data_IF_757326248788
#
_entry.id   IF_757326248788
#
_cell.length_a   1.000
_cell.length_b   1.000
_cell.length_c   1.000
_cell.angle_alpha   90.00
_cell.angle_beta   90.00
_cell.angle_gamma   90.00
#
_symmetry.space_group_name_H-M   'P 1'
#
loop_
_entity.id
_entity.type
_entity.pdbx_description
1 polymer ?
#
# COMPACT_ATOMS: atom_id res chain seq x y z
N UNK A 1 13.86 5.83 3.18
CA UNK A 1 13.43 5.19 2.02
C UNK A 1 12.61 3.73 2.42
N UNK A 2 13.00 2.98 2.81
CA UNK A 2 12.65 1.64 2.84
C UNK A 2 11.20 1.51 3.23
N UNK A 3 11.05 1.73 4.58
CA UNK A 3 10.08 1.92 4.86
C UNK A 3 8.81 2.55 3.70
N UNK A 4 8.80 3.39 2.78
CA UNK A 4 8.25 4.36 2.02
C UNK A 4 7.62 2.89 1.17
N UNK A 5 8.55 1.93 0.23
CA UNK A 5 8.32 1.17 -0.44
C UNK A 5 7.92 0.15 0.12
N UNK A 6 7.53 0.23 1.08
CA UNK A 6 7.00 -1.10 2.03
C UNK A 6 5.05 -0.45 2.04
N UNK A 7 5.33 0.50 1.52
CA UNK A 7 3.84 1.26 1.36
C UNK A 7 3.09 1.51 -0.14
N UNK A 8 3.94 0.75 -1.16
CA UNK A 8 3.69 0.69 -2.26
C UNK A 8 2.88 -1.27 -2.70
N UNK A 9 1.99 -1.00 -2.59
CA UNK A 9 1.22 -2.50 -3.02
C UNK A 9 2.03 -3.27 -4.13
N UNK A 10 2.06 -2.90 -5.31
CA UNK A 10 2.83 -2.87 -6.17
C UNK A 10 4.37 -4.18 -5.87
N UNK A 11 4.92 -3.08 -5.46
CA UNK A 11 6.51 -4.05 -4.94
C UNK A 11 6.71 -5.36 -4.28
N UNK A 12 5.31 -5.75 -3.77
CA UNK A 12 4.83 -6.49 -2.91
C UNK A 12 5.44 -7.74 -3.05
N UNK A 13 5.52 -7.92 -4.12
CA UNK A 13 6.34 -9.34 -5.21
C UNK A 13 7.71 -9.44 -4.77
N UNK A 14 8.06 -8.23 -5.34
CA UNK A 14 9.82 -7.71 -5.52
C UNK A 14 10.23 -7.91 -3.77
N UNK A 15 9.40 -7.14 -2.80
CA UNK A 15 9.77 -6.95 -1.82
C UNK A 15 10.17 -8.48 -0.95
N UNK A 16 9.28 -9.23 -1.06
CA UNK A 16 8.58 -10.71 -0.60
C UNK A 16 10.47 -11.47 -1.20
N UNK A 17 10.35 -11.03 -2.42
CA UNK A 17 11.51 -11.66 -3.35
C UNK A 17 13.14 -11.85 -2.22
N UNK A 18 13.37 -10.22 -2.22
CA UNK A 18 14.26 -9.88 -1.63
C UNK A 18 14.19 -9.84 0.48
N UNK A 19 13.48 -10.14 1.01
CA UNK A 19 13.30 -9.60 2.03
C UNK A 19 12.77 -10.62 3.01
N UNK A 20 11.69 -12.04 2.23
CA UNK A 20 11.56 -12.86 2.47
C UNK A 20 10.07 -13.06 3.42
N UNK A 21 10.00 -11.29 3.16
CA UNK A 21 8.77 -11.33 4.36
C UNK A 21 7.77 -10.49 3.15
N UNK A 22 6.27 -10.73 2.99
CA UNK A 22 5.71 -9.67 2.74
C UNK A 22 5.41 -8.53 3.19
N UNK A 23 4.98 -7.63 2.63
CA UNK A 23 4.68 -6.29 3.05
C UNK A 23 3.16 -5.98 3.35
N UNK A 24 2.24 -6.87 2.07
CA UNK A 24 0.81 -6.70 1.71
C UNK A 24 0.50 -8.12 1.92
N UNK A 25 -1.21 -8.06 2.05
CA UNK A 25 -2.17 -9.69 2.28
C UNK A 25 -2.85 -9.01 1.06
N UNK A 26 -3.40 -9.74 -0.14
CA UNK A 26 -4.88 -9.28 -0.88
C UNK A 26 -5.62 -9.42 -0.52
N UNK A 27 -6.92 -8.57 -0.15
CA UNK A 27 -8.00 -8.57 -0.07
C UNK A 27 -8.93 -8.41 -1.12
N UNK A 28 -9.93 -9.00 -1.39
CA UNK A 28 -10.85 -9.32 -2.36
C UNK A 28 -11.68 -8.44 -1.97
N UNK A 29 -12.50 -8.09 -3.12
CA UNK A 29 -13.68 -7.39 -2.42
C UNK A 29 -14.99 -7.31 -3.57
N UNK A 30 -16.26 -7.32 -2.87
CA UNK A 30 -17.57 -7.75 -4.34
C UNK A 30 -18.21 -6.53 -3.62
N UNK A 31 -18.88 -5.62 -4.50
CA UNK A 31 -19.25 -4.40 -4.18
C UNK A 31 -18.42 -4.04 -3.10
N UNK A 32 -19.48 -3.01 -1.81
CA UNK A 32 -18.37 -2.72 -0.75
C UNK A 32 -18.05 -3.65 -0.14
N UNK A 33 -18.49 -4.93 -0.31
CA UNK A 33 -17.79 -5.79 0.92
C UNK A 33 -16.20 -6.27 0.66
N UNK A 34 -15.55 -6.15 1.92
CA UNK A 34 -14.10 -6.23 1.56
C UNK A 34 -13.69 -7.87 2.41
N UNK A 35 -13.11 -8.54 1.60
CA UNK A 35 -12.70 -9.67 2.50
C UNK A 35 -11.27 -9.81 3.02
N UNK A 36 -11.18 -9.88 4.09
CA UNK A 36 -9.60 -9.79 4.72
C UNK A 36 -9.16 -11.23 4.76
N UNK A 37 -8.30 -11.87 4.82
CA UNK A 37 -7.93 -13.36 5.38
C UNK A 37 -7.60 -13.15 6.13
N UNK A 38 -8.00 -14.59 7.19
CA UNK A 38 -7.96 -14.14 8.53
C UNK A 38 -6.16 -14.31 9.47
N UNK A 39 -5.59 -14.96 8.29
CA UNK A 39 -4.03 -14.94 8.51
C UNK A 39 -3.38 -13.42 8.86
N UNK A 40 -3.79 -12.40 8.49
CA UNK A 40 -3.22 -11.32 9.36
C UNK A 40 -3.40 -10.90 10.83
N UNK A 41 -3.91 -11.45 11.32
CA UNK A 41 -4.04 -11.85 12.70
C UNK A 41 -2.77 -12.28 13.28
N UNK A 42 -2.12 -13.29 12.47
CA UNK A 42 -0.58 -13.75 13.03
C UNK A 42 0.06 -13.05 12.34
N UNK A 43 0.17 -12.08 11.50
CA UNK A 43 1.09 -10.81 10.84
C UNK A 43 1.03 -10.29 11.79
N UNK A 44 -0.05 -9.50 12.71
CA UNK A 44 -0.30 -8.35 13.73
C UNK A 44 -0.15 -9.45 14.52
N UNK A 45 -0.07 -10.30 15.54
CA UNK A 45 0.13 -10.78 16.48
C UNK A 45 -1.21 -10.13 17.52
N UNK A 46 -2.33 -9.97 16.65
CA UNK A 46 -3.23 -9.68 17.62
C UNK A 46 -5.04 -10.58 17.62
N UNK A 47 -5.54 -11.09 18.65
CA UNK A 47 -6.63 -11.45 18.64
C UNK A 47 -7.60 -11.02 17.55
N UNK A 48 -8.60 -11.87 17.20
CA UNK A 48 -9.63 -10.92 16.47
C UNK A 48 -10.28 -9.98 16.73
N UNK A 49 -11.05 -9.54 17.73
CA UNK A 49 -11.65 -8.48 18.35
C UNK A 49 -10.59 -7.18 18.30
N UNK A 50 -9.07 -7.59 18.92
CA UNK A 50 -8.02 -6.60 18.83
C UNK A 50 -7.83 -5.82 17.54
N UNK A 51 -7.99 -6.62 16.58
CA UNK A 51 -7.50 -6.76 14.98
C UNK A 51 -8.66 -5.77 14.10
N UNK A 52 -10.04 -5.75 15.04
CA UNK A 52 -11.03 -5.11 14.56
C UNK A 52 -11.09 -3.74 14.91
N UNK A 53 -10.85 -3.65 16.34
CA UNK A 53 -10.83 -2.61 17.14
C UNK A 53 -9.57 -1.92 16.35
N UNK A 54 -8.40 -1.98 16.17
CA UNK A 54 -7.46 -1.44 15.37
C UNK A 54 -7.63 -1.09 14.41
N UNK A 55 -7.81 -1.70 13.71
CA UNK A 55 -8.74 -1.92 11.78
C UNK A 55 -9.58 -0.30 12.06
N UNK A 56 -10.62 -0.58 12.85
CA UNK A 56 -11.39 0.56 13.30
C UNK A 56 -10.98 1.74 13.26
N UNK A 57 -9.81 1.91 14.51
CA UNK A 57 -9.33 3.12 14.65
C UNK A 57 -8.31 3.76 13.29
N UNK A 58 -7.86 3.09 12.74
CA UNK A 58 -6.79 3.38 11.61
C UNK A 58 -7.89 3.52 10.31
N UNK A 59 -8.89 3.26 10.23
CA UNK A 59 -10.06 3.57 9.17
C UNK A 59 -10.35 5.39 9.41
N UNK A 60 -10.28 5.85 8.26
CA UNK A 60 -10.46 7.48 7.88
C UNK A 60 -12.23 7.11 7.45
N UNK A 61 -12.90 6.20 7.26
CA UNK A 61 -14.30 6.00 6.71
C UNK A 61 -14.24 5.14 7.68
N UNK A 62 -15.85 4.51 7.64
CA UNK A 62 -16.93 4.09 8.26
C UNK A 62 -16.83 2.25 8.01
N UNK A 63 -15.79 1.30 8.12
CA UNK A 63 -15.54 0.23 7.68
C UNK A 63 -16.41 -0.54 8.50
N UNK A 64 -17.52 -1.54 8.54
CA UNK A 64 -18.15 -1.71 9.73
C UNK A 64 -17.77 -3.46 9.29
N UNK A 65 -17.40 -4.26 10.53
CA UNK A 65 -17.31 -5.18 10.62
C UNK A 65 -18.49 -6.46 10.34
N UNK A 66 -19.16 -7.22 9.57
CA UNK A 66 -20.07 -7.82 9.61
C UNK A 66 -19.84 -9.33 10.33
N UNK A 67 -18.91 -10.26 9.64
CA UNK A 67 -18.99 -11.91 10.12
C UNK A 67 -17.63 -12.50 9.67
N UNK A 68 -17.43 -13.14 10.31
CA UNK A 68 -16.56 -13.85 9.70
C UNK A 68 -16.94 -14.97 8.50
N UNK A 69 -16.31 -15.31 7.17
CA UNK A 69 -16.63 -16.47 5.94
C UNK A 69 -15.66 -16.94 5.81
N UNK A 70 -15.06 -18.10 5.95
CA UNK A 70 -14.57 -19.29 5.35
C UNK A 70 -13.29 -18.93 5.50
N UNK A 71 -12.91 -18.50 6.41
CA UNK A 71 -11.67 -17.71 6.78
C UNK A 71 -11.19 -16.03 6.22
N UNK A 72 -11.89 -15.96 6.21
CA UNK A 72 -12.03 -14.17 5.82
C UNK A 72 -13.10 -13.20 6.85
N UNK A 73 -12.35 -12.25 7.30
CA UNK A 73 -12.65 -11.27 8.01
C UNK A 73 -13.26 -10.13 6.85
N UNK A 74 -14.84 -10.13 6.57
CA UNK A 74 -15.58 -9.52 6.20
C UNK A 74 -16.06 -8.19 6.29
N UNK A 75 -15.77 -7.01 5.54
CA UNK A 75 -15.91 -5.68 6.01
C UNK A 75 -16.90 -4.83 4.95
N UNK A 76 -17.97 -4.16 5.45
CA UNK A 76 -18.86 -3.46 4.60
C UNK A 76 -18.35 -1.84 4.53
N UNK A 77 -17.81 -1.46 3.87
CA UNK A 77 -17.84 0.13 3.60
C UNK A 77 -19.35 0.70 3.47
N UNK A 78 -19.77 1.87 3.94
CA UNK A 78 -20.68 2.51 3.76
C UNK A 78 -19.77 3.50 2.96
N UNK A 79 -20.36 3.09 1.19
CA UNK A 79 -19.86 4.01 0.25
C UNK A 79 -20.79 5.61 0.46
N UNK A 80 -19.74 6.48 0.57
CA UNK A 80 -20.65 7.75 0.11
C UNK A 80 -19.99 8.54 -0.95
N UNK A 81 -20.69 9.11 -1.84
CA UNK A 81 -20.46 10.08 -3.46
C UNK A 81 -19.40 10.41 -3.17
N UNK A 82 -17.62 10.16 -3.52
CA UNK A 82 -16.97 11.29 -3.55
C UNK A 82 -15.68 10.49 -2.58
N UNK A 83 -15.69 9.63 -2.03
CA UNK A 83 -14.86 8.60 -1.09
C UNK A 83 -13.78 8.34 -2.08
N UNK A 84 -12.83 8.21 -2.71
CA UNK A 84 -11.47 8.56 -2.53
C UNK A 84 -10.73 7.84 -1.40
N UNK A 85 -10.78 7.93 -0.79
CA UNK A 85 -10.16 7.00 0.55
C UNK A 85 -10.67 5.62 0.65
N UNK A 86 -9.21 4.83 0.54
CA UNK A 86 -9.67 3.99 0.97
C UNK A 86 -8.78 3.16 1.99
N UNK A 87 -7.75 4.41 3.05
CA UNK A 87 -7.48 4.03 4.33
C UNK A 87 -8.18 2.99 5.18
N UNK A 88 -7.41 1.82 5.75
CA UNK A 88 -6.22 1.33 5.29
C UNK A 88 -5.81 0.62 4.45
N UNK A 89 -7.07 0.29 3.40
CA UNK A 89 -6.63 -0.51 1.78
C UNK A 89 -5.77 0.38 1.22
N UNK A 90 -5.28 -0.52 0.35
CA UNK A 90 -4.35 0.35 -0.81
C UNK A 90 -4.80 -0.35 -2.03
N UNK A 91 -5.01 0.19 -3.50
CA UNK A 91 -5.21 -0.64 -4.67
C UNK A 91 -3.97 -0.73 -5.27
N UNK A 92 -4.23 -1.88 -5.24
CA UNK A 92 -2.73 -2.32 -6.46
C UNK A 92 -3.54 -2.62 -8.29
N UNK A 93 -3.12 -0.93 -8.73
CA UNK A 93 -3.41 -1.17 -9.87
C UNK A 93 -3.16 -1.99 -11.06
N UNK A 94 -1.56 -3.09 -10.76
CA UNK A 94 -1.66 -3.87 -11.91
C UNK A 94 -2.21 -5.04 -11.36
N UNK A 95 -2.60 -5.78 -10.38
CA UNK A 95 -3.49 -6.92 -10.21
C UNK A 95 -4.82 -6.37 -9.99
N UNK A 96 -4.94 -5.11 -10.25
CA UNK A 96 -6.52 -4.57 -9.93
C UNK A 96 -7.42 -4.99 -8.80
N UNK A 97 -6.40 -5.42 -7.61
CA UNK A 97 -7.27 -6.00 -6.46
C UNK A 97 -7.20 -4.94 -5.09
N UNK A 98 -7.67 -4.98 -3.72
CA UNK A 98 -6.89 -4.00 -2.85
C UNK A 98 -5.60 -4.98 -1.82
N UNK A 99 -5.30 -4.44 -1.35
CA UNK A 99 -4.04 -4.65 -0.33
C UNK A 99 -4.17 -4.30 0.91
N UNK A 100 -4.16 -4.72 2.17
CA UNK A 100 -3.77 -4.51 3.24
C UNK A 100 -2.46 -4.38 3.94
N UNK A 101 -1.75 -3.35 3.79
CA UNK A 101 -0.19 -3.15 4.59
C UNK A 101 -0.20 -4.49 6.05
N UNK A 102 0.69 -4.64 5.99
CA UNK A 102 1.20 -6.18 6.73
C UNK A 102 2.42 -5.67 7.75
N UNK A 103 2.50 -3.82 8.01
CA UNK A 103 3.53 -3.17 8.52
C UNK A 103 2.88 -2.73 9.72
N UNK A 104 3.45 -2.80 10.85
CA UNK A 104 3.42 -2.72 12.32
C UNK A 104 3.14 -0.87 12.44
N UNK A 105 4.53 -0.39 12.21
CA UNK A 105 5.37 0.34 12.28
C UNK A 105 4.06 2.00 11.73
N UNK A 106 3.42 2.24 12.42
CA UNK A 106 3.25 3.54 12.30
C UNK A 106 2.08 4.18 11.11
N UNK A 107 2.16 3.37 10.47
CA UNK A 107 2.12 3.27 8.55
C UNK A 107 0.45 3.29 7.57
N UNK A 108 -0.41 2.84 8.52
CA UNK A 108 -1.60 2.93 8.12
C UNK A 108 -2.07 3.89 7.63
N UNK A 109 -1.61 5.21 7.89
CA UNK A 109 -2.12 6.85 7.33
C UNK A 109 -1.95 7.48 5.72
N UNK A 110 -0.89 7.20 5.23
CA UNK A 110 -0.50 8.14 4.08
C UNK A 110 -1.40 7.34 3.04
N UNK A 111 -2.13 8.03 2.54
CA UNK A 111 -3.08 8.29 1.20
C UNK A 111 -1.71 7.95 -0.21
N UNK A 112 -2.11 6.86 -0.78
CA UNK A 112 -1.58 6.38 -1.51
C UNK A 112 -0.45 7.58 -2.50
N UNK A 113 -1.27 8.57 -2.88
CA UNK A 113 -0.70 9.66 -3.65
C UNK A 113 0.43 10.29 -3.03
N UNK A 114 0.62 10.48 -1.51
CA UNK A 114 1.18 11.27 -0.62
C UNK A 114 2.82 10.47 -0.41
N UNK A 115 2.83 8.81 -0.65
CA UNK A 115 3.77 7.84 -1.01
C UNK A 115 4.80 8.13 -2.12
N UNK A 116 3.63 7.77 -3.43
CA UNK A 116 4.46 8.10 -4.62
C UNK A 116 5.13 9.29 -4.87
N UNK A 117 4.56 10.82 -4.08
CA UNK A 117 5.27 12.15 -4.09
C UNK A 117 6.03 11.98 -2.88
N UNK A 118 6.49 11.70 -2.02
CA UNK A 118 7.60 11.28 -1.14
C UNK A 118 8.46 10.59 -1.51
N UNK A 119 8.42 9.59 -2.01
CA UNK A 119 9.28 8.31 -2.71
C UNK A 119 10.24 9.31 -3.88
N UNK A 120 8.98 9.74 -4.88
CA UNK A 120 9.74 10.61 -6.13
C UNK A 120 10.47 12.00 -5.68
N UNK A 121 9.96 12.40 -4.45
CA UNK A 121 10.61 13.76 -4.27
C UNK A 121 12.30 12.90 -3.46
N UNK A 122 12.16 12.36 -2.84
CA UNK A 122 13.22 11.95 -1.94
C UNK A 122 14.43 10.92 -3.51
N UNK A 123 14.10 10.56 -4.33
CA UNK A 123 14.24 10.04 -5.48
C UNK A 123 15.14 11.38 -6.11
N UNK A 124 14.08 12.31 -6.25
CA UNK A 124 14.85 13.66 -6.96
C UNK A 124 16.10 13.98 -5.94
N UNK A 125 15.90 14.41 -4.91
CA UNK A 125 16.93 14.66 -4.17
C UNK A 125 18.12 13.97 -4.45
N UNK A 126 18.05 12.13 -4.09
CA UNK A 126 19.41 11.91 -4.24
C UNK A 126 20.17 11.98 -6.00
N UNK A 127 18.90 11.89 -7.01
CA UNK A 127 19.83 12.42 -7.92
C UNK A 127 20.48 13.25 -8.43
N UNK A 128 20.12 14.80 -7.44
CA UNK A 128 20.60 16.15 -7.77
C UNK A 128 21.63 16.32 -7.27
N UNK A 129 21.90 15.57 -5.64
CA UNK A 129 22.77 15.79 -4.94
C UNK A 129 23.45 14.94 -4.59
N UNK A 130 23.85 13.50 -4.87
CA UNK A 130 24.39 12.41 -4.64
C UNK A 130 24.63 11.43 -6.14
N UNK A 131 25.12 12.47 -7.11
CA UNK A 131 25.47 11.80 -8.18
C UNK A 131 26.15 10.90 -8.47
N UNK A 132 27.31 10.92 -7.69
CA UNK A 132 28.42 9.20 -7.04
C UNK A 132 27.99 8.65 -6.77
N UNK A 133 27.05 8.41 -5.94
CA UNK A 133 26.03 7.05 -5.19
C UNK A 133 24.89 6.89 -6.69
N UNK A 134 24.59 7.05 -7.14
CA UNK A 134 23.81 6.84 -8.32
C UNK A 134 24.91 6.08 -9.75
N UNK A 135 25.79 7.31 -10.06
CA UNK A 135 26.86 6.37 -10.61
C UNK A 135 27.43 4.76 -10.31
N UNK A 136 27.79 5.04 -8.87
CA UNK A 136 27.97 3.44 -8.32
C UNK A 136 26.86 3.05 -8.44
N UNK A 137 25.58 3.04 -7.96
CA UNK A 137 24.15 2.31 -8.09
C UNK A 137 23.95 1.33 -9.35
N UNK A 138 24.16 2.28 -10.50
CA UNK A 138 23.99 1.60 -11.77
C UNK A 138 24.90 0.66 -11.93
N UNK A 139 26.45 1.04 -11.64
CA UNK A 139 27.88 -0.25 -11.80
C UNK A 139 27.61 -1.07 -10.90
N UNK A 140 27.26 -1.09 -9.49
CA UNK A 140 27.03 -2.46 -8.49
C UNK A 140 26.02 -2.80 -8.85
N UNK A 141 25.19 -4.22 -9.80
CA UNK A 141 24.41 -4.57 -10.07
C UNK A 141 23.97 -5.74 -8.67
N UNK A 142 24.26 -5.79 -7.42
CA UNK A 142 24.22 -7.02 -6.62
C UNK A 142 23.42 -5.92 -5.81
N UNK A 143 23.07 -4.98 -5.44
CA UNK A 143 22.63 -4.30 -4.36
C UNK A 143 21.02 -4.06 -4.97
N UNK A 144 20.41 -4.14 -3.67
CA UNK A 144 18.87 -4.63 -3.67
C UNK A 144 18.20 -3.55 -4.20
N UNK A 145 19.15 -2.31 -3.70
CA UNK A 145 17.95 -0.82 -4.06
C UNK A 145 17.86 -0.26 -5.17
N UNK A 146 18.95 -1.39 -6.56
CA UNK A 146 18.53 -0.87 -7.51
C UNK A 146 17.16 -1.03 -8.14
N UNK A 147 16.67 -2.42 -8.31
CA UNK A 147 15.68 -3.09 -8.43
C UNK A 147 14.38 -2.79 -7.84
N UNK A 148 14.47 -2.37 -6.77
CA UNK A 148 13.32 -1.72 -5.88
C UNK A 148 12.97 0.07 -6.76
N UNK A 149 14.10 0.58 -6.84
CA UNK A 149 13.80 1.38 -7.30
C UNK A 149 13.54 1.82 -8.71
N UNK A 150 14.20 1.26 -9.69
CA UNK A 150 13.73 0.73 -11.29
C UNK A 150 12.19 0.45 -10.74
N UNK A 151 11.83 -0.61 -10.37
CA UNK A 151 10.30 -0.84 -10.64
C UNK A 151 9.44 0.01 -10.10
N UNK A 152 9.89 0.73 -8.75
CA UNK A 152 8.99 1.94 -8.18
C UNK A 152 9.16 2.71 -9.13
N UNK A 153 9.43 3.26 -9.98
CA UNK A 153 9.69 4.27 -11.06
C UNK A 153 8.89 3.80 -12.25
N UNK A 154 8.63 2.87 -12.65
CA UNK A 154 7.84 1.89 -13.30
C UNK A 154 6.25 1.82 -13.23
N UNK A 155 6.46 1.50 -11.55
CA UNK A 155 4.94 1.88 -11.70
C UNK A 155 4.53 2.87 -11.21
N UNK A 156 5.48 3.93 -10.71
CA UNK A 156 4.87 5.13 -10.54
C UNK A 156 4.26 6.00 -11.91
N UNK A 157 5.11 5.63 -13.04
CA UNK A 157 4.33 6.24 -14.54
C UNK A 157 2.76 6.00 -14.47
N UNK A 158 2.52 4.44 -14.31
CA UNK A 158 0.56 4.47 -14.62
C UNK A 158 0.52 4.97 -13.27
N UNK A 159 0.60 4.55 -12.25
CA UNK A 159 0.24 4.47 -10.40
C UNK A 159 0.20 5.99 -10.36
N UNK A 160 0.95 7.06 -10.49
CA UNK A 160 1.12 8.19 -10.49
C UNK A 160 -0.30 8.73 -10.81
N UNK A 161 -0.54 9.23 -12.15
CA UNK A 161 -1.52 9.79 -12.88
C UNK A 161 -2.86 8.95 -12.63
N UNK A 162 -2.79 7.95 -12.24
CA UNK A 162 -3.95 7.08 -12.12
C UNK A 162 -4.85 7.72 -10.68
N UNK A 163 -3.38 8.00 -9.56
CA UNK A 163 -4.22 8.15 -8.27
C UNK A 163 -4.72 9.71 -8.67
N UNK A 164 -3.81 10.45 -9.32
CA UNK A 164 -3.93 11.82 -9.60
C UNK A 164 -5.68 12.53 -9.96
N UNK A 165 -6.15 11.34 -10.98
CA UNK A 165 -6.84 11.42 -12.05
C UNK A 165 -8.36 11.23 -10.87
N UNK A 166 -8.28 9.93 -10.17
CA UNK A 166 -8.91 9.68 -9.19
C UNK A 166 -9.47 10.92 -8.26
N UNK A 167 -8.16 10.88 -7.81
CA UNK A 167 -8.48 12.70 -6.60
C UNK A 167 -8.99 13.51 -7.38
N UNK A 168 -8.52 13.97 -8.37
CA UNK A 168 -9.16 15.58 -9.20
C UNK A 168 -10.86 15.23 -9.63
N UNK A 169 -11.25 13.69 -10.14
CA UNK A 169 -12.34 13.09 -10.31
C UNK A 169 -13.47 13.10 -9.14
N UNK A 170 -12.67 12.31 -8.06
CA UNK A 170 -13.90 11.99 -7.03
C UNK A 170 -13.78 13.12 -5.97
N UNK A 171 -12.52 14.09 -5.72
CA UNK A 171 -12.84 14.53 -4.37
C UNK A 171 -13.35 15.97 -4.73
N UNK A 172 -13.70 16.41 -6.41
CA UNK A 172 -14.37 17.43 -7.15
C UNK A 172 -15.87 17.35 -6.80
N UNK A 173 -16.43 17.11 -5.91
CA UNK A 173 -18.24 16.92 -5.45
C UNK A 173 -18.54 16.81 -3.99
#
# INVERSE_FOLDING_TARGET
>A
MGNLFKQVPELNSLLLFLDGVPSFTNVYHEGNRFFIPKRVLDFFHMTENRFLDFFSEKAVEEYHFKRLENDFLVFEKNEKKGDFNYIPLKYNLAEQTYALPLTKENGFVFHELLVHYLLLYNLSMIARYETEWWSELVKTMPNKDFPLIETFLQVSIEKGPFLVYEYLTKAGH
#
